data_IF_997121550687
#
_entry.id   IF_997121550687
#
_cell.length_a   1.000
_cell.length_b   1.000
_cell.length_c   1.000
_cell.angle_alpha   90.00
_cell.angle_beta   90.00
_cell.angle_gamma   90.00
#
_symmetry.space_group_name_H-M   'P 1'
#
loop_
_entity.id
_entity.type
_entity.pdbx_description
1 polymer ?
#
# COMPACT_ATOMS: atom_id res chain seq x y z
N UNK A 1 57.13 1.42 -44.40
CA UNK A 1 56.58 2.84 -42.90
C UNK A 1 55.28 1.92 -42.88
N UNK A 2 54.96 1.88 -41.45
CA UNK A 2 53.37 1.56 -41.29
C UNK A 2 52.66 3.03 -40.96
N UNK A 3 51.46 2.83 -41.20
CA UNK A 3 50.84 3.56 -40.64
C UNK A 3 49.06 2.58 -39.93
N UNK A 4 49.10 1.95 -39.40
CA UNK A 4 48.13 1.17 -38.84
C UNK A 4 47.47 1.52 -37.01
N UNK A 5 46.43 1.61 -37.03
CA UNK A 5 45.41 1.66 -35.93
C UNK A 5 45.18 3.13 -35.32
N UNK A 6 44.26 3.54 -35.89
CA UNK A 6 43.22 4.75 -34.82
C UNK A 6 41.69 4.64 -35.06
N UNK A 7 41.64 3.51 -34.28
CA UNK A 7 39.64 2.98 -34.62
C UNK A 7 39.57 2.09 -33.76
N UNK A 8 40.23 2.39 -31.82
CA UNK A 8 39.88 1.09 -30.77
C UNK A 8 39.28 1.85 -29.56
N UNK A 9 39.50 2.97 -29.23
CA UNK A 9 39.26 4.13 -28.46
C UNK A 9 37.62 4.15 -28.03
N UNK A 10 36.83 3.90 -28.49
CA UNK A 10 35.56 4.57 -27.95
C UNK A 10 34.11 3.66 -27.34
N UNK A 11 34.53 2.31 -27.59
CA UNK A 11 33.77 1.35 -27.12
C UNK A 11 33.66 1.14 -25.73
N UNK A 12 34.51 2.00 -24.56
CA UNK A 12 34.64 0.97 -23.12
C UNK A 12 33.43 1.69 -22.77
N UNK A 13 33.07 2.81 -22.88
CA UNK A 13 32.17 3.86 -21.65
C UNK A 13 30.87 3.47 -21.49
N UNK A 14 30.13 2.82 -22.68
CA UNK A 14 29.01 2.61 -23.10
C UNK A 14 28.56 1.48 -21.79
N UNK A 15 29.27 0.34 -21.15
CA UNK A 15 29.25 -0.26 -20.64
C UNK A 15 29.01 -0.53 -19.22
N UNK A 16 30.07 0.51 -18.58
CA UNK A 16 30.24 0.97 -17.53
C UNK A 16 28.58 1.19 -17.17
N UNK A 17 28.09 2.80 -17.63
CA UNK A 17 26.77 3.14 -17.65
C UNK A 17 25.32 2.27 -16.80
N UNK A 18 25.63 1.00 -18.20
CA UNK A 18 24.57 -0.04 -17.52
C UNK A 18 24.66 -0.86 -16.47
N UNK A 19 25.99 -1.09 -16.13
CA UNK A 19 26.04 -1.87 -14.73
C UNK A 19 25.65 -1.12 -13.75
N UNK A 20 25.62 0.04 -13.69
CA UNK A 20 25.79 0.80 -12.62
C UNK A 20 24.10 1.12 -12.05
N UNK A 21 23.18 1.02 -13.27
CA UNK A 21 21.31 1.01 -13.04
C UNK A 21 21.19 -0.51 -12.29
N UNK A 22 21.72 -1.35 -13.16
CA UNK A 22 21.36 -2.62 -12.35
C UNK A 22 21.51 -2.73 -10.64
N UNK A 23 22.40 -2.25 -10.34
CA UNK A 23 22.95 -2.21 -9.01
C UNK A 23 22.21 -1.51 -8.17
N UNK A 24 21.80 -0.42 -8.57
CA UNK A 24 21.12 0.52 -7.27
C UNK A 24 19.45 -0.22 -7.71
N UNK A 25 18.88 -0.71 -8.89
CA UNK A 25 17.43 -1.30 -8.49
C UNK A 25 17.38 -2.74 -7.29
N UNK A 26 18.69 -3.55 -7.79
CA UNK A 26 18.61 -4.57 -6.80
C UNK A 26 18.61 -4.29 -5.05
N UNK A 27 19.50 -3.19 -5.13
CA UNK A 27 19.60 -2.54 -3.51
C UNK A 27 18.22 -1.98 -3.35
N UNK A 28 17.59 -0.73 -4.01
CA UNK A 28 16.44 -0.48 -3.72
C UNK A 28 15.11 -1.44 -3.56
N UNK A 29 15.19 -2.42 -4.44
CA UNK A 29 14.62 -3.67 -3.93
C UNK A 29 14.43 -4.54 -2.97
N UNK A 30 16.09 -4.81 -2.24
CA UNK A 30 16.15 -5.03 -1.13
C UNK A 30 15.74 -3.94 0.43
N UNK A 31 16.29 -3.22 0.02
CA UNK A 31 15.52 -1.78 1.20
C UNK A 31 14.30 -1.92 1.50
N UNK A 32 13.62 -2.30 -0.15
CA UNK A 32 11.69 -2.28 0.31
C UNK A 32 11.16 -3.50 0.86
N UNK A 33 11.97 -4.42 0.50
CA UNK A 33 11.56 -6.13 1.12
C UNK A 33 11.77 -5.84 2.75
N UNK A 34 12.96 -5.00 2.87
CA UNK A 34 13.26 -5.31 4.48
C UNK A 34 12.24 -4.14 5.05
N UNK A 35 12.06 -3.50 4.57
CA UNK A 35 11.20 -2.30 4.89
C UNK A 35 9.43 -2.79 5.33
N UNK A 36 8.83 -3.50 4.71
CA UNK A 36 7.37 -4.44 4.42
C UNK A 36 7.99 -4.85 5.11
N UNK A 37 8.56 -5.91 5.48
CA UNK A 37 9.11 -6.94 6.50
C UNK A 37 8.76 -6.43 7.91
N UNK A 38 9.19 -5.24 8.25
CA UNK A 38 9.86 -4.43 9.44
C UNK A 38 8.45 -4.18 10.03
N UNK A 39 7.37 -3.53 8.58
CA UNK A 39 6.06 -2.79 8.93
C UNK A 39 5.01 -4.07 9.29
N UNK A 40 5.04 -4.87 8.43
CA UNK A 40 3.90 -5.80 8.32
C UNK A 40 4.51 -6.94 9.83
N UNK A 41 5.39 -6.81 10.71
CA UNK A 41 5.75 -6.71 11.99
C UNK A 41 5.14 -6.27 13.14
N UNK A 42 5.25 -5.12 12.48
CA UNK A 42 4.54 -3.48 13.86
C UNK A 42 3.30 -3.94 13.31
N UNK A 43 2.59 -3.87 12.23
CA UNK A 43 1.22 -3.95 12.24
C UNK A 43 0.02 -5.22 12.54
N UNK A 44 1.29 -6.48 12.13
CA UNK A 44 0.29 -7.39 12.81
C UNK A 44 0.77 -8.14 14.10
N UNK A 45 1.55 -7.45 14.90
CA UNK A 45 1.45 -7.84 16.21
C UNK A 45 0.17 -7.39 17.10
N UNK A 46 0.42 -8.19 18.53
CA UNK A 46 -1.26 -7.61 19.16
C UNK A 46 -0.64 -6.53 20.22
N UNK A 47 0.45 -6.26 20.97
CA UNK A 47 0.88 -5.46 21.64
C UNK A 47 0.65 -3.91 20.94
N UNK A 48 -0.64 -3.30 21.18
CA UNK A 48 -0.50 -1.62 21.10
C UNK A 48 0.77 -0.52 21.41
N UNK A 49 1.02 -0.64 22.25
CA UNK A 49 1.93 -0.16 22.92
C UNK A 49 3.39 -0.15 22.14
N UNK A 50 3.83 -1.55 21.94
CA UNK A 50 4.87 -1.55 21.27
C UNK A 50 4.84 -1.11 19.39
N UNK A 51 3.46 -1.18 19.20
CA UNK A 51 3.01 -0.61 17.92
C UNK A 51 3.19 1.10 18.11
N UNK A 52 3.32 1.69 18.92
CA UNK A 52 2.92 3.13 19.00
C UNK A 52 4.92 3.51 18.93
N UNK A 53 5.30 2.68 19.81
CA UNK A 53 6.87 2.40 20.08
C UNK A 53 7.45 2.50 18.35
N UNK A 54 6.88 1.68 17.43
CA UNK A 54 7.84 1.42 16.43
C UNK A 54 7.08 2.16 15.24
N UNK A 55 6.13 2.45 15.17
CA UNK A 55 5.84 2.86 13.88
C UNK A 55 6.52 4.71 14.09
N UNK A 56 7.21 5.13 14.91
CA UNK A 56 8.11 6.76 14.81
C UNK A 56 9.00 6.42 14.01
N UNK A 57 9.96 5.12 14.47
CA UNK A 57 10.79 4.68 13.41
C UNK A 57 10.80 4.44 12.24
N UNK A 58 10.11 3.76 12.14
CA UNK A 58 9.01 3.25 10.74
C UNK A 58 9.19 4.10 9.67
N UNK A 59 8.73 5.34 9.98
CA UNK A 59 8.01 6.37 9.47
C UNK A 59 9.41 7.28 8.88
N UNK A 60 10.24 7.35 10.48
CA UNK A 60 11.59 8.14 9.53
C UNK A 60 12.33 7.34 8.99
N UNK A 61 12.51 5.90 8.86
CA UNK A 61 13.30 5.42 7.78
C UNK A 61 12.88 4.95 6.36
N UNK A 62 11.29 5.23 6.38
CA UNK A 62 10.64 5.69 5.30
C UNK A 62 11.03 7.03 4.90
N UNK A 63 11.31 7.84 5.63
CA UNK A 63 10.95 9.10 5.14
C UNK A 63 12.58 9.37 4.07
N UNK A 64 13.22 8.84 4.82
CA UNK A 64 14.98 8.87 4.59
C UNK A 64 15.38 7.69 3.49
N UNK A 65 14.18 6.92 2.95
CA UNK A 65 14.25 6.01 1.97
C UNK A 65 13.71 6.90 0.60
N UNK A 66 12.83 7.58 1.24
CA UNK A 66 12.00 8.55 -0.06
C UNK A 66 13.06 9.77 -0.53
N UNK A 67 13.58 10.33 0.16
CA UNK A 67 14.73 11.10 0.01
C UNK A 67 15.86 11.01 -0.45
N UNK A 68 16.10 9.24 -0.15
CA UNK A 68 17.41 8.88 -0.68
C UNK A 68 17.16 8.16 -2.51
N UNK A 69 15.76 8.30 -2.67
CA UNK A 69 15.07 7.45 -3.74
C UNK A 69 14.38 8.58 -4.59
N UNK A 70 14.57 9.46 -4.73
CA UNK A 70 13.17 10.78 -5.34
C UNK A 70 12.47 10.40 -6.36
N UNK A 71 13.50 10.01 -7.07
CA UNK A 71 13.09 9.17 -8.73
C UNK A 71 12.08 7.93 -8.43
N UNK A 72 12.20 7.34 -7.65
CA UNK A 72 11.46 5.45 -6.82
C UNK A 72 9.69 6.11 -6.61
N UNK A 73 8.97 5.27 -7.49
CA UNK A 73 7.43 5.56 -6.63
C UNK A 73 7.70 5.04 -4.99
N UNK A 74 7.89 3.89 -5.51
CA UNK A 74 8.31 2.42 -4.94
C UNK A 74 8.27 3.05 -2.79
N UNK A 75 9.19 3.75 -2.65
CA UNK A 75 9.72 4.49 -1.05
C UNK A 75 8.77 5.54 -1.12
N UNK A 76 7.82 6.26 -1.97
CA UNK A 76 6.62 7.49 -1.15
C UNK A 76 5.50 6.11 -1.09
N UNK A 77 4.91 5.07 -2.08
CA UNK A 77 4.33 4.20 -1.31
C UNK A 77 3.97 3.39 -0.32
N UNK A 78 5.75 3.38 -0.13
CA UNK A 78 5.42 2.47 1.51
C UNK A 78 5.75 3.60 2.32
N UNK A 79 6.25 4.72 2.34
CA UNK A 79 5.95 6.20 3.18
C UNK A 79 4.51 6.18 3.57
N UNK A 80 4.07 6.63 2.65
CA UNK A 80 2.40 6.50 2.68
C UNK A 80 1.38 5.31 2.99
N UNK A 81 1.71 4.21 3.49
CA UNK A 81 1.50 3.20 3.86
C UNK A 81 1.83 2.81 4.85
N UNK A 82 2.74 3.36 5.41
CA UNK A 82 3.08 3.72 7.08
C UNK A 82 2.59 4.72 7.46
N UNK A 83 2.38 5.99 7.12
CA UNK A 83 1.67 6.83 7.15
C UNK A 83 0.32 6.72 7.91
N UNK A 84 -0.88 5.83 6.33
CA UNK A 84 -1.49 5.04 7.05
C UNK A 84 -1.91 4.86 8.07
N UNK A 85 -1.06 3.59 8.31
CA UNK A 85 -1.35 2.04 9.32
C UNK A 85 -0.88 2.75 10.67
N UNK A 86 -0.30 4.09 11.21
CA UNK A 86 0.37 4.93 11.82
C UNK A 86 -0.79 5.78 12.40
N UNK A 87 -1.57 6.24 11.09
CA UNK A 87 -2.71 7.53 11.88
C UNK A 87 -4.15 6.63 12.62
N UNK A 88 -4.19 5.52 12.67
CA UNK A 88 -5.08 4.79 13.26
C UNK A 88 -4.30 4.75 14.87
N UNK A 89 -3.28 5.35 15.34
CA UNK A 89 -2.89 5.43 16.74
C UNK A 89 -2.88 7.27 16.94
N UNK A 90 -3.53 7.96 16.50
CA UNK A 90 -3.74 9.54 16.46
C UNK A 90 -4.63 10.00 16.94
N UNK A 91 -4.55 11.12 17.51
CA UNK A 91 -5.98 11.90 17.48
C UNK A 91 -6.34 11.90 16.34
N UNK A 92 -8.10 12.59 15.48
CA UNK A 92 -8.49 12.17 15.09
C UNK A 92 -8.11 13.46 13.93
N UNK A 93 -7.85 14.56 14.57
CA UNK A 93 -7.01 15.73 13.78
C UNK A 93 -5.72 15.63 13.33
N UNK A 94 -5.15 15.09 14.10
CA UNK A 94 -4.18 14.60 13.95
C UNK A 94 -3.75 13.20 12.39
N UNK A 95 -4.88 12.36 12.98
CA UNK A 95 -4.90 11.41 11.69
C UNK A 95 -5.54 12.31 10.40
N UNK A 96 -6.07 12.80 10.44
CA UNK A 96 -6.85 13.35 9.05
C UNK A 96 -5.92 14.15 8.05
N UNK A 97 -5.26 15.24 8.74
CA UNK A 97 -3.89 15.73 8.35
C UNK A 97 -2.79 14.51 7.89
N UNK A 98 -2.48 13.33 8.73
CA UNK A 98 -1.62 12.68 8.12
C UNK A 98 -2.30 11.78 7.19
N UNK A 99 -3.39 11.98 6.81
CA UNK A 99 -4.09 10.65 5.63
C UNK A 99 -4.05 11.95 4.60
N UNK A 100 -4.40 12.67 4.47
CA UNK A 100 -4.29 13.64 3.63
C UNK A 100 -3.12 14.00 2.85
N UNK A 101 -1.33 14.10 3.61
CA UNK A 101 -0.40 14.00 3.40
C UNK A 101 0.06 12.29 2.75
N UNK A 102 -0.79 11.67 3.36
CA UNK A 102 -0.78 10.69 2.41
C UNK A 102 -1.32 10.04 1.34
N UNK A 103 -2.33 10.87 0.97
CA UNK A 103 -2.94 10.78 -0.19
C UNK A 103 -2.39 11.10 -1.24
N UNK A 104 -1.16 12.86 -0.82
CA UNK A 104 -0.85 13.16 -1.47
C UNK A 104 0.63 12.48 -2.27
N UNK A 105 1.60 11.66 -1.24
CA UNK A 105 2.19 10.84 -1.71
C UNK A 105 2.03 9.99 -2.49
N UNK A 106 0.88 9.14 -2.48
CA UNK A 106 0.34 8.23 -3.42
C UNK A 106 -0.09 8.39 -4.64
N UNK A 107 -0.73 9.89 -4.77
CA UNK A 107 -1.27 10.63 -5.75
C UNK A 107 -0.06 11.33 -7.03
N UNK A 108 1.49 11.40 -5.85
CA UNK A 108 2.96 11.73 -6.59
C UNK A 108 3.43 9.88 -6.98
N UNK A 109 3.21 9.27 -6.53
CA UNK A 109 3.68 7.86 -6.49
C UNK A 109 2.86 7.25 -7.77
N UNK A 110 2.07 7.78 -7.80
CA UNK A 110 0.92 7.08 -9.25
C UNK A 110 1.42 7.94 -10.42
N UNK A 111 1.79 9.42 -10.05
CA UNK A 111 2.04 10.36 -11.32
C UNK A 111 3.27 9.92 -11.52
N UNK A 112 4.47 9.29 -11.09
CA UNK A 112 5.94 8.92 -11.33
C UNK A 112 5.96 7.68 -12.19
N UNK A 113 4.89 6.41 -11.31
CA UNK A 113 4.85 5.36 -12.01
C UNK A 113 3.22 4.43 -11.08
N UNK A 114 1.98 4.76 -12.48
CA UNK A 114 0.75 3.86 -11.86
C UNK A 114 1.36 2.16 -11.70
N UNK A 115 2.37 1.20 -12.37
CA UNK A 115 2.33 0.35 -11.78
C UNK A 115 3.18 -0.34 -10.91
N UNK A 116 3.64 0.73 -10.32
CA UNK A 116 5.09 0.13 -9.01
C UNK A 116 4.33 -0.77 -8.14
N UNK A 117 5.09 -1.46 -7.37
CA UNK A 117 4.61 -2.28 -6.47
C UNK A 117 3.21 -3.06 -7.07
N UNK A 118 3.07 -3.26 -8.04
CA UNK A 118 1.48 -4.21 -8.35
C UNK A 118 0.29 -3.00 -8.74
N UNK A 119 0.68 -1.74 -8.49
CA UNK A 119 -0.79 -0.96 -8.35
C UNK A 119 -1.09 -1.03 -6.50
N UNK A 120 -0.15 -0.80 -6.12
CA UNK A 120 -0.31 -0.65 -4.77
C UNK A 120 -0.83 0.64 -4.39
N UNK A 121 -0.43 1.81 -4.72
CA UNK A 121 -0.98 2.54 -4.49
C UNK A 121 -2.31 2.69 -4.85
N UNK A 122 -2.68 2.75 -5.68
CA UNK A 122 -4.20 2.46 -6.31
C UNK A 122 -5.10 1.87 -5.07
N UNK A 123 -4.67 0.78 -4.35
CA UNK A 123 -4.98 -0.30 -3.62
C UNK A 123 -5.47 0.86 -2.45
N UNK A 124 -3.87 1.12 -1.47
CA UNK A 124 -3.86 2.14 -0.52
C UNK A 124 -5.10 3.33 -0.56
N UNK A 125 -4.96 4.41 -1.81
CA UNK A 125 -6.03 5.41 -2.07
C UNK A 125 -7.13 4.78 -1.98
N UNK A 126 -7.58 3.71 -3.10
CA UNK A 126 -8.94 3.49 -3.02
C UNK A 126 -9.33 2.92 -1.74
N UNK A 127 -8.47 2.44 -0.89
CA UNK A 127 -8.79 1.94 0.55
C UNK A 127 -9.49 3.40 1.51
N UNK A 128 -8.22 4.43 1.42
CA UNK A 128 -8.09 5.42 2.03
C UNK A 128 -9.80 6.60 1.26
N UNK A 129 -10.54 6.21 0.32
CA UNK A 129 -11.67 6.78 -0.02
C UNK A 129 -12.99 6.59 0.18
N UNK A 130 -12.99 5.11 0.91
CA UNK A 130 -14.13 4.65 1.79
C UNK A 130 -14.13 4.75 2.96
N UNK A 131 -12.68 4.76 3.47
CA UNK A 131 -12.64 4.65 5.03
C UNK A 131 -12.49 6.18 5.83
N UNK A 132 -12.14 7.32 5.24
CA UNK A 132 -12.15 8.34 5.68
C UNK A 132 -13.76 9.46 5.35
N UNK A 133 -13.94 9.83 6.44
CA UNK A 133 -15.12 11.16 6.00
C UNK A 133 -14.88 12.24 4.78
N UNK A 134 -16.09 11.97 4.03
CA UNK A 134 -16.55 12.67 2.58
C UNK A 134 -16.37 14.41 3.03
N UNK A 135 -16.46 15.12 2.35
CA UNK A 135 -17.11 16.36 2.39
C UNK A 135 -18.09 16.95 3.06
N UNK A 136 -17.33 18.29 4.26
CA UNK A 136 -16.33 19.04 4.01
C UNK A 136 -15.51 18.71 5.24
N UNK A 137 -15.37 17.63 6.06
CA UNK A 137 -14.81 17.19 6.89
C UNK A 137 -13.15 16.28 5.95
N UNK A 138 -13.07 15.51 5.09
CA UNK A 138 -12.28 14.77 4.53
C UNK A 138 -12.69 14.84 2.87
N UNK A 139 -11.21 13.81 2.71
CA UNK A 139 -11.45 13.90 0.68
C UNK A 139 -12.67 12.34 0.52
N UNK A 140 -13.36 11.91 1.36
CA UNK A 140 -13.76 10.35 1.54
C UNK A 140 -14.84 10.42 0.11
N UNK A 141 -14.93 9.52 -0.67
CA UNK A 141 -15.67 9.20 -2.30
C UNK A 141 -15.70 7.88 -2.80
N UNK A 142 -16.58 7.32 -2.22
CA UNK A 142 -16.66 5.86 -2.52
C UNK A 142 -16.60 5.50 -4.10
N UNK A 143 -17.52 6.63 -4.79
CA UNK A 143 -17.42 6.47 -6.18
C UNK A 143 -15.67 6.67 -7.00
N UNK A 144 -14.68 7.13 -6.17
CA UNK A 144 -13.51 6.93 -6.15
C UNK A 144 -12.61 6.04 -5.93
N UNK A 145 -13.37 5.15 -4.62
CA UNK A 145 -12.55 4.30 -4.06
C UNK A 145 -12.92 3.48 -4.84
N UNK A 146 -13.75 2.82 -5.35
CA UNK A 146 -14.28 1.60 -6.70
C UNK A 146 -13.21 1.68 -7.76
N UNK A 147 -13.23 3.39 -8.34
CA UNK A 147 -12.40 3.47 -9.71
C UNK A 147 -11.06 2.95 -9.13
N UNK A 148 -10.33 3.40 -7.77
CA UNK A 148 -8.77 3.09 -7.83
C UNK A 148 -8.54 1.48 -7.58
N UNK A 149 -9.95 1.22 -6.87
CA UNK A 149 -9.53 -0.27 -6.66
C UNK A 149 -10.07 -1.51 -7.94
N UNK A 150 -10.78 -1.08 -8.67
CA UNK A 150 -10.51 -1.27 -10.28
C UNK A 150 -9.56 -0.93 -11.28
N UNK A 151 -8.93 -0.23 -10.75
CA UNK A 151 -7.59 0.15 -11.26
C UNK A 151 -6.34 -0.53 -11.03
N UNK A 152 -5.85 -1.26 -9.64
CA UNK A 152 -5.57 -2.13 -9.29
C UNK A 152 -5.64 -3.55 -9.40
N UNK A 153 -7.24 -3.60 -9.75
CA UNK A 153 -7.04 -5.30 -9.98
C UNK A 153 -7.38 -5.12 -11.49
N UNK A 154 -6.98 -4.09 -12.30
CA UNK A 154 -6.82 -3.92 -13.64
C UNK A 154 -5.26 -4.41 -13.82
N UNK A 155 -4.24 -3.53 -12.99
CA UNK A 155 -2.82 -3.79 -13.16
C UNK A 155 -2.42 -5.03 -12.37
N UNK A 156 -2.86 -5.71 -11.12
CA UNK A 156 -2.59 -7.27 -10.69
C UNK A 156 -4.31 -7.87 -10.51
N UNK A 157 -4.33 -8.40 -11.63
CA UNK A 157 -6.12 -9.18 -11.45
C UNK A 157 -6.14 -10.42 -10.84
N UNK A 158 -4.43 -10.65 -10.54
CA UNK A 158 -4.48 -12.07 -9.76
C UNK A 158 -3.47 -11.70 -7.87
N UNK A 159 -3.76 -10.55 -7.88
CA UNK A 159 -2.79 -10.03 -6.90
C UNK A 159 -3.39 -10.37 -5.48
N UNK A 160 -3.07 -10.64 -4.19
CA UNK A 160 -3.72 -11.28 -3.11
C UNK A 160 -4.44 -9.53 -2.34
N UNK A 161 -3.59 -8.88 -2.35
CA UNK A 161 -4.23 -7.18 -2.01
C UNK A 161 -5.11 -6.51 -2.50
N UNK A 162 -4.83 -6.37 -4.25
CA UNK A 162 -6.56 -5.55 -5.46
C UNK A 162 -7.67 -5.94 -4.97
N UNK A 163 -7.53 -8.06 -5.06
CA UNK A 163 -8.82 -8.92 -5.02
C UNK A 163 -9.10 -8.80 -3.73
N UNK A 164 -8.56 -8.66 -2.19
CA UNK A 164 -9.27 -8.63 -1.06
C UNK A 164 -9.64 -6.92 -0.82
N UNK A 165 -8.92 -6.13 -1.42
CA UNK A 165 -8.91 -5.27 -0.44
C UNK A 165 -10.60 -4.47 -1.83
N UNK A 166 -10.54 -5.09 -3.00
CA UNK A 166 -12.13 -4.60 -3.94
C UNK A 166 -13.31 -5.32 -3.05
N UNK A 167 -12.40 -6.49 -2.38
CA UNK A 167 -13.43 -7.48 -1.32
C UNK A 167 -14.37 -6.78 -0.28
N UNK A 168 -13.09 -6.14 0.33
CA UNK A 168 -13.48 -5.67 1.96
C UNK A 168 -14.23 -4.14 1.28
N UNK A 169 -13.82 -3.46 0.09
CA UNK A 169 -15.19 -2.44 -0.20
C UNK A 169 -16.40 -2.77 -0.74
N UNK A 170 -16.49 -3.79 -1.32
CA UNK A 170 -17.72 -4.50 -1.95
C UNK A 170 -18.81 -5.02 -0.81
N UNK A 171 -17.83 -5.38 0.45
CA UNK A 171 -18.81 -5.66 1.47
C UNK A 171 -19.05 -4.22 2.37
N UNK A 172 -18.08 -3.26 2.58
CA UNK A 172 -18.61 -1.95 3.14
C UNK A 172 -19.63 -1.44 1.89
N UNK A 173 -19.72 -1.54 1.27
CA UNK A 173 -20.86 -1.06 0.29
C UNK A 173 -22.28 -1.95 0.12
N UNK A 174 -22.25 -3.12 1.07
CA UNK A 174 -22.93 -4.14 1.24
C UNK A 174 -23.50 -5.10 0.13
N UNK A 175 -22.33 -4.91 -0.86
CA UNK A 175 -22.20 -5.77 -1.90
C UNK A 175 -21.87 -7.12 -1.89
N UNK A 176 -22.11 -8.10 -0.64
CA UNK A 176 -21.98 -9.33 -0.48
C UNK A 176 -21.57 -10.47 -1.26
N UNK A 177 -22.16 -10.37 -2.29
CA UNK A 177 -22.66 -11.56 -3.24
C UNK A 177 -21.64 -11.26 -4.52
N UNK A 178 -21.03 -9.80 -4.86
CA UNK A 178 -19.98 -9.73 -5.46
C UNK A 178 -18.55 -9.88 -5.24
N UNK A 179 -18.30 -9.36 -4.06
CA UNK A 179 -17.51 -9.84 -2.76
C UNK A 179 -17.00 -11.21 -2.51
N UNK A 180 -17.56 -12.10 -2.34
CA UNK A 180 -17.26 -13.30 -2.01
C UNK A 180 -16.28 -14.13 -3.60
N UNK A 181 -16.69 -13.68 -4.76
CA UNK A 181 -15.55 -13.86 -5.87
C UNK A 181 -14.59 -13.07 -5.88
N UNK A 182 -14.33 -12.32 -5.41
CA UNK A 182 -12.82 -11.49 -5.19
C UNK A 182 -12.22 -11.80 -4.09
N UNK A 183 -12.84 -12.45 -2.64
CA UNK A 183 -12.33 -13.33 -1.65
C UNK A 183 -11.67 -14.43 -2.37
N UNK A 184 -12.68 -15.27 -2.97
CA UNK A 184 -11.72 -16.58 -3.26
C UNK A 184 -10.59 -16.85 -4.34
N UNK A 185 -10.73 -15.29 -5.16
CA UNK A 185 -9.23 -14.58 -5.96
C UNK A 185 -8.43 -14.70 -4.89
N UNK A 186 -8.68 -13.69 -3.91
CA UNK A 186 -7.55 -13.49 -3.22
C UNK A 186 -7.15 -14.37 -2.18
N UNK A 187 -7.38 -15.37 -1.73
CA UNK A 187 -7.43 -16.99 -1.30
C UNK A 187 -6.61 -17.91 -2.67
N UNK A 188 -6.87 -17.62 -3.57
CA UNK A 188 -6.16 -18.13 -4.62
C UNK A 188 -4.93 -17.68 -5.06
N UNK A 189 -4.76 -16.27 -5.20
CA UNK A 189 -3.47 -15.98 -5.62
C UNK A 189 -2.44 -16.46 -5.63
N UNK A 190 -1.64 -16.85 -6.33
CA UNK A 190 -0.11 -17.09 -6.62
C UNK A 190 0.71 -16.59 -5.28
N UNK A 191 1.15 -17.49 -4.65
CA UNK A 191 2.14 -17.25 -3.83
C UNK A 191 3.52 -16.51 -4.32
N UNK A 192 4.06 -15.74 -4.13
CA UNK A 192 5.51 -15.50 -4.87
C UNK A 192 6.25 -16.30 -3.98
N UNK A 193 7.57 -16.90 -4.39
CA UNK A 193 8.47 -17.95 -3.89
C UNK A 193 9.03 -17.87 -2.71
N UNK A 194 8.93 -16.42 -2.37
CA UNK A 194 8.92 -16.18 -0.89
C UNK A 194 7.72 -15.13 -0.33
N UNK A 195 6.56 -15.59 0.12
CA UNK A 195 5.37 -14.57 0.46
C UNK A 195 6.01 -13.80 1.70
N UNK A 196 5.78 -12.86 1.59
CA UNK A 196 5.53 -11.77 3.13
C UNK A 196 4.84 -12.23 4.03
N UNK A 197 5.21 -11.83 5.34
CA UNK A 197 3.92 -11.61 6.00
C UNK A 197 2.98 -10.71 6.12
N UNK A 198 2.71 -9.98 4.89
CA UNK A 198 1.55 -9.03 4.79
C UNK A 198 0.52 -10.09 3.93
N UNK A 199 1.38 -10.74 2.74
CA UNK A 199 0.80 -11.99 1.81
C UNK A 199 -0.22 -12.67 2.65
N UNK A 200 0.76 -13.18 3.82
CA UNK A 200 -0.07 -14.48 4.75
C UNK A 200 -1.07 -13.87 5.03
N UNK A 201 -1.28 -12.78 5.77
CA UNK A 201 -1.93 -12.05 6.52
C UNK A 201 -3.62 -11.60 6.15
N UNK A 202 -2.88 -11.06 4.63
CA UNK A 202 -4.26 -10.75 4.13
C UNK A 202 -4.95 -12.30 3.53
N UNK A 203 -4.29 -13.16 3.00
CA UNK A 203 -4.70 -14.56 2.76
C UNK A 203 -5.45 -14.89 3.58
N UNK A 204 -5.07 -14.79 5.19
CA UNK A 204 -6.02 -15.23 5.87
C UNK A 204 -7.47 -14.35 6.26
N UNK A 205 -7.30 -13.29 6.00
CA UNK A 205 -7.74 -12.14 6.23
C UNK A 205 -9.36 -12.56 5.50
N UNK A 206 -9.04 -12.82 4.40
CA UNK A 206 -9.57 -13.18 2.73
C UNK A 206 -10.38 -14.38 3.37
N UNK A 207 -10.15 -15.29 4.10
CA UNK A 207 -10.96 -16.30 4.08
C UNK A 207 -11.38 -16.31 5.44
N UNK A 208 -11.52 -15.28 6.44
CA UNK A 208 -12.17 -15.10 7.58
C UNK A 208 -13.23 -14.09 6.77
N UNK A 209 -12.64 -13.16 6.09
CA UNK A 209 -14.39 -12.23 5.40
C UNK A 209 -15.01 -13.35 5.07
N UNK A 210 -14.71 -14.81 3.90
CA UNK A 210 -15.57 -15.26 3.04
C UNK A 210 -16.65 -15.89 4.01
N UNK A 211 -15.66 -16.63 5.08
CA UNK A 211 -16.49 -17.47 5.76
C UNK A 211 -17.47 -16.17 6.64
N UNK A 212 -17.42 -14.94 6.94
CA UNK A 212 -18.63 -14.35 7.85
C UNK A 212 -19.53 -13.89 6.54
N UNK A 213 -18.96 -13.99 5.65
CA UNK A 213 -20.22 -13.27 4.57
C UNK A 213 -21.20 -14.62 3.84
N UNK A 214 -20.84 -16.10 3.92
CA UNK A 214 -21.43 -17.03 3.79
C UNK A 214 -22.50 -16.87 4.98
N UNK A 215 -21.74 -16.69 6.27
CA UNK A 215 -22.80 -16.88 7.04
C UNK A 215 -23.78 -15.50 7.54
N UNK A 216 -23.89 -14.97 6.75
CA UNK A 216 -24.57 -13.43 6.52
C UNK A 216 -24.58 -12.63 7.07
N UNK A 217 -22.98 -12.95 7.77
CA UNK A 217 -22.78 -11.99 9.34
C UNK A 217 -21.78 -11.05 8.78
N UNK A 218 -22.32 -9.46 8.76
CA UNK A 218 -21.55 -8.00 8.35
C UNK A 218 -20.11 -8.52 8.57
N UNK A 219 -18.87 -8.84 7.52
CA UNK A 219 -17.69 -8.88 7.67
C UNK A 219 -17.40 -7.03 8.02
N UNK A 220 -17.51 -7.05 9.91
CA UNK A 220 -17.00 -6.28 9.69
C UNK A 220 -17.40 -5.44 11.27
N UNK A 221 -16.49 -5.72 12.62
CA UNK A 221 -16.20 -5.14 13.25
C UNK A 221 -15.75 -3.97 12.89
N UNK A 222 -16.44 -2.27 12.87
CA UNK A 222 -15.70 -1.38 12.50
C UNK A 222 -14.15 -1.11 12.51
N UNK A 223 -13.72 -0.70 11.36
CA UNK A 223 -12.73 -0.79 11.41
C UNK A 223 -11.77 0.56 12.14
N UNK A 224 -10.34 0.37 12.38
CA UNK A 224 -9.91 1.32 13.32
C UNK A 224 -10.56 2.35 13.15
N UNK A 225 -10.51 2.93 11.96
CA UNK A 225 -10.82 4.31 11.23
C UNK A 225 -12.31 4.36 11.47
N UNK A 226 -12.82 3.56 11.40
CA UNK A 226 -14.62 3.93 11.03
C UNK A 226 -14.97 4.36 12.71
N UNK A 227 -14.08 3.89 13.72
CA UNK A 227 -14.30 3.78 15.32
C UNK A 227 -13.42 5.12 15.30
N UNK A 228 -11.94 5.71 15.12
CA UNK A 228 -11.74 7.02 15.17
C UNK A 228 -12.26 7.90 14.64
N UNK A 229 -13.31 7.98 13.83
CA UNK A 229 -13.77 9.26 13.22
C UNK A 229 -15.04 9.17 13.80
N UNK A 230 -15.73 8.34 14.56
CA UNK A 230 -17.41 8.17 15.32
C UNK A 230 -16.78 9.15 16.05
N UNK A 231 -16.14 8.75 17.07
CA UNK A 231 -15.91 9.69 18.12
C UNK A 231 -16.05 11.31 17.87
N UNK A 232 -15.17 11.72 16.79
CA UNK A 232 -15.07 12.64 16.09
C UNK A 232 -16.22 13.62 16.27
N UNK A 233 -17.10 12.94 15.25
CA UNK A 233 -18.71 13.94 15.26
C UNK A 233 -19.47 13.36 15.88
N UNK A 234 -19.26 12.86 17.78
CA UNK A 234 -19.97 12.79 18.87
C UNK A 234 -19.28 14.16 19.21
N UNK A 235 -18.23 14.69 19.54
CA UNK A 235 -17.86 15.83 20.10
C UNK A 235 -18.00 17.16 19.87
N UNK A 236 -18.41 17.55 18.69
CA UNK A 236 -19.03 18.79 17.77
C UNK A 236 -20.70 18.70 17.77
N UNK A 237 -21.47 18.30 18.86
CA UNK A 237 -22.90 17.95 19.07
C UNK A 237 -22.82 18.57 19.99
#
# INVERSE_FOLDING_TARGET
MHYSQCMVKATIVVFLILFSSAASASELSSVIATLESNWANAYYQHDEDRQKLEYPLLLAQAAELAARYPNAAEPKIWQATIMVTNAAFQSSLTALSTLDSAKALLEEAIHMNPNALDGAAYVTLGTLYYMVPGWPVSFGDNRKAEQMLKTSLSINPNGVDANYFYADYLLDQDRTAEAVSFLQKAIQAPLRKQPSLADLRLRDAAKSALTQAEQGRQAGGKTKYQSLFADANNQTR
#
